data_IF_136815687156
#
_entry.id   IF_136815687156
#
_cell.length_a   1.000
_cell.length_b   1.000
_cell.length_c   1.000
_cell.angle_alpha   90.00
_cell.angle_beta   90.00
_cell.angle_gamma   90.00
#
_symmetry.space_group_name_H-M   'P 1'
#
loop_
_entity.id
_entity.type
_entity.pdbx_description
1 polymer ?
#
# COMPACT_ATOMS: atom_id res chain seq x y z
N UNK A 1 8.77 17.74 0.12
CA UNK A 1 7.54 17.40 -0.07
C UNK A 1 7.12 17.46 -1.10
N UNK A 2 6.48 16.67 -1.91
CA UNK A 2 5.83 17.37 -2.95
C UNK A 2 4.30 17.71 -2.93
N UNK A 3 3.76 18.67 -3.11
CA UNK A 3 2.48 19.42 -2.56
C UNK A 3 1.20 18.88 -3.85
N UNK A 4 1.41 18.12 -4.05
CA UNK A 4 0.04 18.20 -5.01
C UNK A 4 -1.60 17.96 -4.21
N UNK A 5 -2.18 19.27 -4.62
CA UNK A 5 -3.90 19.57 -4.14
C UNK A 5 -3.80 19.29 -2.56
N UNK A 6 -2.88 19.70 -1.73
CA UNK A 6 -3.02 19.86 -0.43
C UNK A 6 -2.60 18.56 0.24
N UNK A 7 -2.43 17.27 0.05
CA UNK A 7 -2.11 16.22 0.62
C UNK A 7 -0.11 16.18 0.62
N UNK A 8 0.22 15.73 1.68
CA UNK A 8 1.57 15.22 1.75
C UNK A 8 1.61 13.67 1.62
N UNK A 9 2.63 13.41 0.72
CA UNK A 9 2.81 12.16 0.67
C UNK A 9 4.19 11.85 1.35
N UNK A 10 4.05 10.34 1.99
CA UNK A 10 5.42 9.74 2.74
C UNK A 10 5.55 8.47 2.00
N UNK A 11 6.33 8.06 1.64
CA UNK A 11 7.27 7.08 1.09
C UNK A 11 6.44 6.74 -0.56
N UNK A 12 6.37 8.49 -0.80
CA UNK A 12 6.28 8.16 -2.43
C UNK A 12 4.75 8.62 -2.62
N UNK A 13 4.17 7.53 -1.73
CA UNK A 13 2.16 7.13 -2.44
C UNK A 13 1.80 6.93 -1.36
N UNK A 14 2.30 6.80 0.01
CA UNK A 14 1.12 7.24 0.94
C UNK A 14 0.54 8.62 1.32
N UNK A 15 -0.74 8.92 1.46
CA UNK A 15 -1.53 10.10 1.25
C UNK A 15 -1.55 10.40 3.50
N UNK A 16 -1.32 11.65 3.97
CA UNK A 16 -1.73 12.53 4.92
C UNK A 16 -2.20 13.80 4.79
N UNK A 17 -3.26 13.51 5.70
CA UNK A 17 -3.94 15.00 5.84
C UNK A 17 -2.44 15.78 6.63
N UNK A 18 -2.67 16.71 5.75
CA UNK A 18 -1.46 17.92 6.11
C UNK A 18 -1.11 18.52 7.72
N UNK A 19 -1.91 18.04 8.52
CA UNK A 19 -2.10 18.46 9.80
C UNK A 19 -2.18 17.51 10.99
N UNK A 20 -1.59 16.26 10.75
CA UNK A 20 -1.65 14.91 11.43
C UNK A 20 -0.15 14.30 11.45
N UNK A 21 0.76 15.22 11.66
CA UNK A 21 2.27 14.43 11.42
C UNK A 21 2.45 13.75 11.65
N UNK A 22 1.80 12.24 12.91
CA UNK A 22 2.03 11.24 13.05
C UNK A 22 0.46 9.99 13.09
N UNK A 23 0.80 9.42 12.18
CA UNK A 23 0.00 8.03 12.24
C UNK A 23 1.06 7.05 12.53
N UNK A 24 0.61 6.91 14.06
CA UNK A 24 1.08 5.67 14.36
C UNK A 24 -0.38 4.89 14.70
N UNK A 25 -0.49 3.71 14.22
CA UNK A 25 -2.27 2.93 14.28
C UNK A 25 -1.60 1.94 15.50
N UNK A 26 -1.67 3.38 17.08
CA UNK A 26 -0.96 2.53 18.14
C UNK A 26 -2.36 1.65 18.66
N UNK A 27 -3.38 2.20 18.33
CA UNK A 27 -4.34 1.71 19.33
C UNK A 27 -5.43 1.16 18.54
N UNK A 28 -5.32 0.10 16.95
CA UNK A 28 -6.48 -0.59 16.42
C UNK A 28 -7.72 0.43 15.88
N UNK A 29 -7.52 1.75 15.88
CA UNK A 29 -8.68 2.66 15.13
C UNK A 29 -8.57 3.11 14.12
N UNK A 30 -7.15 2.57 13.72
CA UNK A 30 -6.93 2.78 12.10
C UNK A 30 -7.49 1.75 11.32
N UNK A 31 -8.12 0.20 11.64
CA UNK A 31 -8.31 -0.67 10.77
C UNK A 31 -9.81 -0.60 10.04
N UNK A 32 -10.07 -1.11 9.25
CA UNK A 32 -11.66 -1.22 9.02
C UNK A 32 -12.26 -1.81 10.12
N UNK A 33 -13.27 -1.85 10.29
CA UNK A 33 -13.90 -2.67 11.59
C UNK A 33 -14.38 -4.45 10.77
N UNK A 34 -13.88 -5.13 11.93
CA UNK A 34 -14.42 -6.93 11.71
C UNK A 34 -16.13 -7.03 11.97
N UNK A 35 -16.58 -7.07 10.93
CA UNK A 35 -17.92 -7.66 11.51
C UNK A 35 -18.28 -8.97 12.37
N UNK A 36 -19.84 -8.84 12.65
CA UNK A 36 -19.71 -9.93 13.57
C UNK A 36 -19.79 -11.41 12.80
N UNK A 37 -19.85 -11.65 11.65
CA UNK A 37 -19.84 -12.58 10.40
C UNK A 37 -18.24 -12.70 10.57
N UNK A 38 -17.58 -12.66 11.15
CA UNK A 38 -16.35 -12.53 10.76
C UNK A 38 -15.45 -11.85 9.30
N UNK A 39 -16.08 -11.01 8.84
CA UNK A 39 -15.79 -10.63 7.44
C UNK A 39 -15.10 -8.88 8.46
N UNK A 40 -14.58 -8.64 7.14
CA UNK A 40 -14.42 -6.92 7.73
C UNK A 40 -14.55 -6.63 5.81
N UNK A 41 -15.70 -5.79 5.79
CA UNK A 41 -16.01 -4.89 4.40
C UNK A 41 -15.53 -3.64 4.72
N UNK A 42 -14.83 -3.10 3.37
CA UNK A 42 -14.11 -2.38 2.81
C UNK A 42 -14.98 -1.52 1.81
N UNK A 43 -15.99 -0.43 2.53
CA UNK A 43 -16.94 0.09 1.16
C UNK A 43 -16.15 0.76 0.05
N UNK A 44 -16.47 1.01 -0.88
CA UNK A 44 -15.96 1.65 -2.27
C UNK A 44 -17.00 1.99 -3.05
N UNK A 45 -16.86 3.10 -3.43
CA UNK A 45 -16.90 3.84 -4.97
C UNK A 45 -15.61 4.12 -5.92
N UNK A 46 -16.06 3.69 -7.21
CA UNK A 46 -15.44 3.39 -8.34
C UNK A 46 -15.88 4.98 -9.67
N UNK A 47 -14.85 6.27 -9.56
CA UNK A 47 -15.06 7.44 -10.56
C UNK A 47 -15.97 6.83 -11.75
N UNK A 48 -16.62 7.42 -12.25
CA UNK A 48 -17.48 6.92 -13.55
C UNK A 48 -16.48 7.62 -14.70
N UNK A 49 -15.42 8.44 -14.02
CA UNK A 49 -14.37 8.64 -15.50
C UNK A 49 -13.40 7.39 -15.74
N UNK A 50 -13.67 6.02 -14.78
CA UNK A 50 -12.78 5.04 -15.49
C UNK A 50 -13.44 3.81 -16.65
N UNK A 51 -12.85 4.11 -17.26
CA UNK A 51 -13.48 3.04 -18.47
C UNK A 51 -13.80 1.32 -18.06
N UNK A 52 -14.27 0.33 -19.06
CA UNK A 52 -14.52 -0.46 -18.31
C UNK A 52 -13.63 -1.66 -17.95
N UNK A 53 -12.49 -1.70 -18.89
CA UNK A 53 -10.67 -2.17 -18.79
C UNK A 53 -10.91 -1.66 -17.24
N UNK A 54 -10.27 -0.36 -17.19
CA UNK A 54 -9.73 0.02 -15.75
C UNK A 54 -10.67 -0.60 -15.02
N UNK A 55 -11.89 -0.73 -14.11
CA UNK A 55 -12.96 -1.08 -13.79
C UNK A 55 -12.34 -2.51 -13.93
N UNK A 56 -12.60 -3.63 -14.39
CA UNK A 56 -11.82 -4.72 -14.78
C UNK A 56 -10.86 -4.57 -13.95
N UNK A 57 -9.53 -3.87 -13.83
CA UNK A 57 -8.46 -3.73 -13.48
C UNK A 57 -8.09 -3.91 -12.13
N UNK A 58 -9.08 -3.14 -11.48
CA UNK A 58 -9.18 -2.45 -10.14
C UNK A 58 -9.62 -3.73 -9.52
N UNK A 59 -10.89 -4.56 -10.08
CA UNK A 59 -11.74 -5.16 -9.25
C UNK A 59 -11.58 -6.68 -9.45
N UNK A 60 -10.12 -6.82 -9.91
CA UNK A 60 -9.10 -8.11 -9.69
C UNK A 60 -8.22 -7.93 -8.56
N UNK A 61 -7.76 -6.69 -8.88
CA UNK A 61 -6.70 -6.36 -7.62
C UNK A 61 -7.25 -6.20 -6.22
N UNK A 62 -8.56 -6.16 -5.65
CA UNK A 62 -9.53 -6.35 -4.87
C UNK A 62 -10.03 -7.76 -4.88
N UNK A 63 -9.89 -8.81 -5.82
CA UNK A 63 -10.27 -9.72 -5.87
C UNK A 63 -9.01 -11.03 -4.98
N UNK A 64 -7.46 -10.38 -5.41
CA UNK A 64 -6.34 -10.86 -5.39
C UNK A 64 -6.20 -11.20 -4.01
N UNK A 65 -6.44 -9.94 -2.88
CA UNK A 65 -6.70 -9.79 -1.63
C UNK A 65 -8.21 -10.55 -1.15
N UNK A 66 -9.27 -10.63 -1.89
CA UNK A 66 -10.75 -10.84 -1.24
C UNK A 66 -10.95 -12.39 -0.98
N UNK A 67 -10.19 -12.93 -2.35
CA UNK A 67 -10.28 -14.51 -2.32
C UNK A 67 -9.80 -15.34 -1.22
N UNK A 68 -8.70 -14.86 -0.56
CA UNK A 68 -7.80 -15.60 0.38
C UNK A 68 -7.75 -14.62 1.58
N UNK A 69 -8.64 -14.00 2.23
CA UNK A 69 -8.78 -13.44 3.23
C UNK A 69 -10.39 -12.84 3.82
N UNK A 70 -10.15 -12.27 4.98
CA UNK A 70 -11.76 -11.80 5.40
C UNK A 70 -12.14 -10.43 5.01
N UNK A 71 -10.96 -10.17 4.78
CA UNK A 71 -11.57 -8.58 4.09
C UNK A 71 -12.44 -8.77 2.53
N UNK A 72 -13.71 -7.99 2.48
CA UNK A 72 -14.02 -8.41 1.13
C UNK A 72 -14.57 -6.70 0.76
N UNK A 73 -14.19 -6.13 -0.24
CA UNK A 73 -14.66 -5.33 -1.14
C UNK A 73 -15.80 -5.09 -1.52
N UNK A 74 -16.79 -3.91 -0.73
CA UNK A 74 -18.26 -3.83 -1.34
C UNK A 74 -18.67 -2.39 -1.83
N UNK A 75 -19.63 -2.62 -2.85
CA UNK A 75 -20.09 -1.27 -3.12
C UNK A 75 -20.84 -0.52 -2.18
N UNK A 76 -19.87 0.83 -1.69
CA UNK A 76 -20.66 1.97 -1.11
C UNK A 76 -22.19 1.53 -1.30
N UNK A 77 -23.11 1.89 -0.42
CA UNK A 77 -24.21 2.40 -0.11
C UNK A 77 -24.43 3.78 0.93
N UNK A 78 -24.59 3.32 2.14
CA UNK A 78 -24.49 4.28 3.29
C UNK A 78 -23.10 4.59 4.10
N UNK A 79 -22.51 4.22 4.04
CA UNK A 79 -21.62 3.87 4.95
C UNK A 79 -20.56 4.90 4.94
N UNK A 80 -20.47 5.94 5.92
CA UNK A 80 -19.43 6.99 6.13
C UNK A 80 -18.44 7.49 5.79
N UNK A 81 -17.51 5.77 6.28
CA UNK A 81 -16.08 5.58 6.15
C UNK A 81 -16.31 4.41 4.78
N UNK A 82 -15.48 5.26 3.40
CA UNK A 82 -15.35 4.08 2.70
C UNK A 82 -14.07 4.91 1.66
N UNK A 83 -13.17 3.90 0.99
CA UNK A 83 -12.69 4.00 -0.21
C UNK A 83 -13.04 4.74 -1.75
N UNK A 84 -12.67 5.88 -1.22
CA UNK A 84 -12.93 6.52 -3.35
C UNK A 84 -12.45 6.65 -4.29
N UNK A 85 -12.14 5.70 -4.90
CA UNK A 85 -11.36 5.40 -6.30
C UNK A 85 -11.23 6.22 -7.36
N UNK A 86 -10.52 7.05 -7.41
CA UNK A 86 -10.35 8.14 -8.50
C UNK A 86 -9.22 8.54 -9.33
N UNK A 87 -9.06 8.76 -10.75
CA UNK A 87 -7.77 8.21 -11.64
C UNK A 87 -7.33 9.95 -11.45
N UNK A 88 -7.08 10.33 -10.47
CA UNK A 88 -6.04 11.50 -9.56
C UNK A 88 -4.25 11.21 -10.35
N UNK A 89 -3.44 12.29 -10.65
CA UNK A 89 -2.42 12.11 -10.91
C UNK A 89 -1.56 11.25 -9.70
N UNK A 90 -1.03 10.18 -10.21
CA UNK A 90 -0.25 9.44 -9.14
C UNK A 90 -0.69 7.58 -8.84
N UNK A 91 -0.66 7.08 -8.38
CA UNK A 91 -0.70 6.01 -7.57
C UNK A 91 -0.83 6.15 -6.51
N UNK A 92 -1.86 6.09 -5.30
CA UNK A 92 -1.42 6.59 -3.89
C UNK A 92 -2.82 6.08 -3.14
N UNK A 93 -2.39 6.02 -1.70
CA UNK A 93 -3.65 5.71 -0.62
C UNK A 93 -2.93 6.46 0.41
N UNK A 94 -4.19 6.16 1.60
CA UNK A 94 -3.99 6.73 3.14
C UNK A 94 -3.71 5.25 3.56
N UNK A 95 -3.06 5.38 4.57
CA UNK A 95 -2.91 4.57 5.37
C UNK A 95 -4.06 4.17 6.53
N UNK A 96 -4.58 2.95 6.26
CA UNK A 96 -5.73 2.38 7.08
C UNK A 96 -6.85 2.91 6.84
N UNK A 97 -7.74 2.67 7.65
CA UNK A 97 -9.11 3.65 7.81
C UNK A 97 -9.18 5.09 8.24
N UNK A 98 -9.03 6.31 7.69
CA UNK A 98 -8.91 7.35 8.24
C UNK A 98 -9.87 8.13 8.46
N UNK A 99 -11.73 8.05 8.13
CA UNK A 99 -12.78 8.30 8.69
C UNK A 99 -13.36 9.14 7.31
N UNK A 100 -14.17 8.80 7.64
CA UNK A 100 -15.42 9.52 6.02
C UNK A 100 -15.07 9.03 4.86
N UNK A 101 -14.89 9.91 3.95
CA UNK A 101 -14.69 9.00 2.43
C UNK A 101 -13.12 9.67 2.55
N UNK A 102 -12.33 8.78 2.13
CA UNK A 102 -10.76 8.58 1.98
C UNK A 102 -10.75 8.22 0.33
N UNK A 103 -10.03 9.11 -0.65
CA UNK A 103 -9.44 9.39 -2.10
C UNK A 103 -8.39 7.61 -1.77
N UNK A 104 -8.48 7.05 -2.99
CA UNK A 104 -7.40 6.34 -3.71
C UNK A 104 -7.03 6.22 -4.88
N UNK A 105 -5.82 6.97 -5.33
CA UNK A 105 -5.77 7.66 -6.62
C UNK A 105 -5.53 6.18 -7.43
N UNK A 106 -5.83 5.99 -8.70
CA UNK A 106 -5.24 5.04 -9.63
C UNK A 106 -5.51 5.45 -11.04
N UNK A 107 -3.50 6.32 -11.18
CA UNK A 107 -4.15 7.44 -12.36
C UNK A 107 -4.34 6.07 -13.65
N UNK A 108 -5.39 6.92 -14.66
CA UNK A 108 -4.90 5.95 -15.93
C UNK A 108 -4.51 6.42 -16.92
N UNK A 109 -3.32 6.06 -17.89
CA UNK A 109 -3.39 4.59 -17.75
C UNK A 109 -2.62 4.35 -17.22
N UNK A 110 -1.64 4.84 -16.64
CA UNK A 110 -0.24 4.59 -15.71
C UNK A 110 -0.26 3.69 -14.76
N UNK A 111 -1.78 3.31 -13.69
CA UNK A 111 -1.62 2.21 -12.11
C UNK A 111 -2.25 1.38 -13.23
N UNK A 112 -3.16 1.53 -14.05
CA UNK A 112 -4.15 0.15 -14.44
C UNK A 112 -3.49 -1.19 -14.64
N UNK A 113 -3.12 -1.30 -13.26
CA UNK A 113 -2.60 -2.69 -13.23
C UNK A 113 -2.73 -3.49 -12.07
N UNK A 114 -3.57 -4.53 -12.00
CA UNK A 114 -3.97 -5.63 -10.33
C UNK A 114 -3.22 -5.47 -9.73
N UNK A 115 -1.71 -5.65 -9.24
CA UNK A 115 -0.91 -5.34 -8.30
C UNK A 115 -0.68 -4.27 -8.36
N UNK A 116 -0.71 -3.28 -8.88
CA UNK A 116 -0.94 -1.68 -8.56
C UNK A 116 -1.92 -1.55 -7.73
N UNK A 117 -3.20 -1.75 -7.75
CA UNK A 117 -4.75 -1.70 -7.58
C UNK A 117 -3.78 -2.13 -6.45
N UNK A 118 -3.91 -3.72 -6.01
CA UNK A 118 -3.62 -4.10 -4.85
C UNK A 118 -2.69 -3.35 -3.95
N UNK A 119 -1.54 -3.33 -4.40
CA UNK A 119 -0.54 -2.29 -3.35
C UNK A 119 -1.40 -1.25 -2.42
N UNK A 120 -1.82 -0.46 -3.94
CA UNK A 120 -2.63 1.24 -2.98
C UNK A 120 -3.94 0.58 -1.94
N UNK A 121 -4.76 -0.56 -2.26
CA UNK A 121 -5.75 -1.54 -1.25
C UNK A 121 -5.19 -1.82 -0.23
N UNK A 122 -4.05 -2.31 -0.20
CA UNK A 122 -2.86 -2.80 0.76
C UNK A 122 -2.97 -1.57 1.79
N UNK A 123 -2.47 -0.27 1.40
CA UNK A 123 -1.95 0.25 2.29
C UNK A 123 -3.73 1.26 3.08
N UNK A 124 -4.90 1.07 2.05
CA UNK A 124 -5.97 1.30 2.71
C UNK A 124 -6.53 0.53 3.90
N UNK A 125 -5.85 -0.96 3.53
CA UNK A 125 -5.76 -1.98 4.90
C UNK A 125 -4.63 -1.63 6.02
N UNK A 126 -4.06 -0.84 6.12
CA UNK A 126 -3.22 -0.33 6.98
C UNK A 126 -1.43 -1.21 6.73
N UNK A 127 -1.10 -1.70 5.25
CA UNK A 127 -0.21 -1.77 5.03
C UNK A 127 0.97 -0.50 4.99
N UNK A 128 2.43 -0.70 5.27
CA UNK A 128 3.39 0.17 4.87
C UNK A 128 4.28 -0.37 4.09
N UNK A 129 5.28 0.16 3.41
CA UNK A 129 6.31 -0.55 2.54
C UNK A 129 7.23 -1.59 3.20
N UNK A 130 7.45 -2.52 2.29
CA UNK A 130 8.36 -3.79 3.10
C UNK A 130 9.63 -3.50 3.28
N UNK A 131 10.16 -2.51 2.37
CA UNK A 131 11.84 -1.54 2.31
C UNK A 131 11.90 -0.94 3.95
N UNK A 132 10.61 -0.32 4.34
CA UNK A 132 10.70 0.62 5.15
C UNK A 132 10.54 0.00 6.45
N UNK A 133 10.58 -1.08 6.81
CA UNK A 133 10.50 -2.16 8.43
C UNK A 133 12.06 -1.52 8.81
N UNK A 134 11.72 -1.97 10.51
CA UNK A 134 12.41 -1.67 11.37
C UNK A 134 13.98 -2.30 11.19
N UNK A 135 13.74 -4.13 10.69
CA UNK A 135 15.12 -4.77 10.87
C UNK A 135 15.13 -4.91 8.96
N UNK A 136 14.93 -4.21 7.74
CA UNK A 136 15.15 -4.00 6.75
C UNK A 136 16.68 -3.99 6.28
N UNK A 137 17.50 -3.45 7.00
CA UNK A 137 19.11 -3.40 7.06
C UNK A 137 19.26 -4.78 6.70
N UNK A 138 18.87 -5.62 7.30
CA UNK A 138 19.38 -7.25 7.43
C UNK A 138 19.41 -8.14 6.40
N UNK A 139 18.17 -7.51 5.56
CA UNK A 139 18.07 -8.07 4.15
C UNK A 139 18.09 -7.13 2.96
N UNK A 140 18.33 -5.37 3.22
CA UNK A 140 18.82 -4.87 1.81
C UNK A 140 19.50 -4.06 2.31
N UNK A 141 20.84 -2.99 1.38
CA UNK A 141 21.86 -2.08 1.60
C UNK A 141 20.60 -1.05 0.89
N UNK A 142 20.63 -0.07 1.35
CA UNK A 142 19.82 1.28 0.37
C UNK A 142 21.20 1.94 0.21
N UNK A 143 21.41 2.69 -1.28
CA UNK A 143 22.37 3.02 -1.78
C UNK A 143 21.99 4.81 -1.96
N UNK A 144 22.37 5.58 -1.02
CA UNK A 144 21.73 6.61 -0.25
C UNK A 144 21.92 7.88 -1.42
N UNK A 145 23.34 7.81 -1.80
CA UNK A 145 23.81 8.37 -2.63
C UNK A 145 23.08 8.55 -4.02
N UNK A 146 22.43 7.25 -4.44
CA UNK A 146 21.25 6.90 -5.66
C UNK A 146 20.42 7.38 -5.81
N UNK A 147 19.72 7.97 -4.53
CA UNK A 147 18.50 8.54 -4.44
C UNK A 147 18.24 9.79 -4.44
N UNK A 148 17.27 10.54 -5.76
CA UNK A 148 17.03 11.75 -5.58
C UNK A 148 17.25 12.33 -4.10
N UNK A 149 17.80 13.75 -4.29
CA UNK A 149 18.28 14.48 -3.20
C UNK A 149 17.08 14.55 -2.75
N UNK A 150 15.71 15.25 -2.65
CA UNK A 150 14.47 15.50 -2.24
C UNK A 150 13.55 14.66 -1.95
N UNK A 151 14.15 13.22 -2.43
CA UNK A 151 12.89 11.68 -2.28
C UNK A 151 13.77 11.13 -1.13
N UNK A 152 15.52 10.89 -0.55
CA UNK A 152 15.79 10.20 0.53
C UNK A 152 15.29 9.81 1.78
N UNK A 153 13.77 11.01 2.02
CA UNK A 153 12.84 10.97 3.08
C UNK A 153 11.54 9.58 2.72
N UNK A 154 11.75 9.05 1.43
CA UNK A 154 10.89 7.34 1.38
C UNK A 154 11.76 6.22 1.67
N UNK A 155 12.74 6.16 2.05
CA UNK A 155 13.50 5.20 2.79
C UNK A 155 13.75 5.04 4.06
N UNK A 156 13.41 6.48 5.13
CA UNK A 156 13.42 5.99 6.06
C UNK A 156 12.33 5.04 6.64
N UNK A 157 13.23 4.09 7.71
CA UNK A 157 12.75 3.08 8.05
C UNK A 157 12.02 3.46 9.47
N UNK A 158 10.77 2.40 9.55
CA UNK A 158 10.33 2.87 10.91
C UNK A 158 9.81 1.85 11.86
N UNK A 159 9.21 2.15 13.16
CA UNK A 159 9.38 1.15 13.99
C UNK A 159 7.59 0.68 13.58
N UNK A 160 8.20 -0.54 12.58
CA UNK A 160 7.28 -1.46 12.23
C UNK A 160 6.30 -2.48 13.69
N UNK A 161 5.55 -2.69 13.48
CA UNK A 161 5.20 -4.54 13.72
C UNK A 161 5.12 -5.40 13.04
N UNK A 162 6.25 -5.84 12.89
CA UNK A 162 6.19 -6.88 11.77
C UNK A 162 5.12 -7.96 11.36
N UNK A 163 4.29 -8.09 12.58
CA UNK A 163 3.37 -8.97 12.85
C UNK A 163 4.00 -10.57 13.03
N UNK A 164 5.28 -10.28 13.68
CA UNK A 164 6.08 -11.79 13.81
C UNK A 164 6.28 -12.27 12.55
N UNK A 165 6.63 -11.78 11.18
CA UNK A 165 6.40 -12.07 10.11
C UNK A 165 8.02 -12.04 9.63
N UNK A 166 8.56 -12.58 8.58
CA UNK A 166 9.83 -12.86 8.29
C UNK A 166 9.70 -11.34 6.99
N UNK A 167 10.92 -11.13 6.40
CA UNK A 167 10.49 -9.89 5.41
C UNK A 167 10.63 -11.01 4.38
N UNK A 168 9.91 -10.25 3.26
CA UNK A 168 9.66 -10.39 1.69
C UNK A 168 10.00 -9.83 0.81
N UNK A 169 11.00 -10.79 -0.08
CA UNK A 169 11.62 -9.65 -1.13
C UNK A 169 10.44 -9.67 -2.60
N UNK A 170 9.69 -10.40 -1.97
CA UNK A 170 8.40 -10.94 -3.25
C UNK A 170 7.19 -10.00 -3.05
N UNK A 171 7.11 -9.25 -1.25
CA UNK A 171 5.98 -8.75 -1.35
C UNK A 171 5.45 -7.73 -2.40
N UNK A 172 4.06 -7.14 -2.42
CA UNK A 172 3.67 -6.12 -3.49
C UNK A 172 3.97 -5.01 -2.69
N UNK A 173 4.26 -5.13 -1.61
CA UNK A 173 4.40 -3.75 -0.60
C UNK A 173 5.95 -3.21 -0.27
N UNK A 174 7.32 -4.17 -1.42
CA UNK A 174 8.73 -3.65 -2.38
C UNK A 174 8.63 -2.86 -2.57
N UNK A 175 9.52 -1.87 -2.86
CA UNK A 175 10.24 -1.15 -3.75
C UNK A 175 10.82 -1.68 -4.85
N UNK A 176 10.80 -1.38 -5.84
CA UNK A 176 11.90 -1.80 -6.66
C UNK A 176 13.16 -1.68 -7.04
N UNK A 177 13.96 -2.47 -7.29
CA UNK A 177 15.23 -1.86 -7.35
C UNK A 177 15.95 -0.42 -7.32
N UNK A 178 15.41 0.17 -8.49
CA UNK A 178 15.34 1.80 -8.82
C UNK A 178 14.60 2.10 -8.83
N UNK A 179 13.73 2.38 -7.55
CA UNK A 179 12.72 3.53 -7.17
C UNK A 179 13.98 4.93 -6.89
N UNK A 180 12.73 5.76 -7.23
CA UNK A 180 13.73 7.11 -6.93
C UNK A 180 15.24 7.43 -7.38
N UNK A 181 15.58 6.28 -8.32
CA UNK A 181 17.15 6.67 -8.75
C UNK A 181 17.24 8.10 -9.36
N UNK A 182 18.01 8.66 -9.05
CA UNK A 182 18.82 10.00 -9.67
C UNK A 182 19.21 10.02 -11.10
N UNK A 183 19.85 8.89 -11.37
CA UNK A 183 20.78 8.64 -12.41
C UNK A 183 20.29 7.01 -13.07
N UNK A 184 19.94 6.12 -12.87
CA UNK A 184 19.28 5.08 -13.17
C UNK A 184 19.82 3.81 -12.37
N UNK A 185 20.71 4.32 -11.48
CA UNK A 185 21.45 3.36 -10.62
C UNK A 185 20.78 2.82 -9.65
N UNK A 186 21.06 1.36 -9.34
CA UNK A 186 20.06 0.71 -8.29
C UNK A 186 20.05 1.66 -6.89
N UNK A 187 19.25 2.01 -6.08
CA UNK A 187 18.48 2.33 -5.18
C UNK A 187 18.92 1.91 -3.47
N UNK A 188 18.26 0.60 -4.19
CA UNK A 188 18.38 -1.13 -3.40
C UNK A 188 18.77 -2.23 -3.51
N UNK A 189 19.64 -2.40 -2.81
CA UNK A 189 20.66 -4.20 -3.45
C UNK A 189 20.00 -5.10 -2.13
N UNK A 190 19.33 -6.14 -2.15
CA UNK A 190 19.43 -7.66 -1.56
C UNK A 190 20.40 -7.87 -1.35
N UNK A 191 19.96 -8.65 0.10
CA UNK A 191 21.00 -9.70 0.80
C UNK A 191 20.87 -10.58 1.24
N UNK A 192 21.27 -12.24 1.13
CA UNK A 192 23.12 -11.83 0.79
C UNK A 192 23.16 -11.77 -0.46
N UNK A 193 22.37 -12.32 -1.52
CA UNK A 193 22.05 -12.29 -3.12
C UNK A 193 21.63 -11.08 -3.64
N UNK A 194 22.70 -9.92 -3.92
CA UNK A 194 22.02 -8.62 -5.20
C UNK A 194 21.56 -9.19 -6.24
N UNK A 195 21.08 -10.20 -6.88
CA UNK A 195 20.34 -10.80 -7.71
C UNK A 195 18.46 -11.30 -7.24
N UNK A 196 17.94 -11.20 -5.96
CA UNK A 196 16.96 -11.53 -5.67
C UNK A 196 15.98 -10.16 -6.00
N UNK A 197 14.57 -11.08 -6.86
CA UNK A 197 14.11 -9.97 -7.25
C UNK A 197 13.07 -9.09 -5.98
N UNK A 198 13.06 -7.58 -6.48
CA UNK A 198 12.37 -7.06 -5.61
C UNK A 198 11.33 -6.07 -6.69
N UNK A 199 10.12 -5.87 -6.13
CA UNK A 199 9.11 -4.63 -6.53
C UNK A 199 8.34 -5.34 -7.49
N UNK A 200 8.20 -6.42 -7.79
CA UNK A 200 7.24 -7.27 -8.25
C UNK A 200 5.57 -6.10 -7.82
N UNK A 201 4.77 -6.63 -9.30
CA UNK A 201 3.44 -5.80 -9.32
C UNK A 201 2.64 -6.74 -9.70
N UNK A 202 2.48 -8.28 -9.77
CA UNK A 202 1.69 -9.27 -10.52
C UNK A 202 0.43 -9.36 -9.56
N UNK A 203 0.97 -9.18 -8.07
CA UNK A 203 -0.32 -9.18 -6.88
C UNK A 203 0.58 -9.47 -5.66
N UNK A 204 -0.33 -9.96 -4.94
CA UNK A 204 -0.01 -10.05 -3.25
C UNK A 204 0.71 -11.09 -3.27
N UNK A 205 1.80 -10.86 -2.10
CA UNK A 205 2.47 -12.35 -2.05
C UNK A 205 1.99 -12.94 -1.10
N UNK A 206 2.21 -14.57 -1.16
CA UNK A 206 1.66 -15.21 -0.33
C UNK A 206 1.70 -14.53 1.49
N UNK A 207 2.81 -13.92 1.68
CA UNK A 207 3.25 -13.41 2.72
C UNK A 207 2.23 -12.04 3.24
N UNK A 208 1.97 -11.43 2.01
CA UNK A 208 1.14 -10.13 1.86
C UNK A 208 -0.25 -10.58 2.84
N UNK A 209 -0.52 -11.94 2.23
CA UNK A 209 -2.18 -12.54 2.47
C UNK A 209 -2.11 -12.99 3.50
N UNK A 210 -1.13 -13.53 4.24
CA UNK A 210 -1.07 -13.66 5.60
C UNK A 210 -0.86 -12.91 6.64
N UNK A 211 0.04 -11.58 5.92
CA UNK A 211 -0.26 -10.69 7.27
C UNK A 211 -1.54 -9.87 7.69
N UNK A 212 -1.93 -9.63 6.15
CA UNK A 212 -3.56 -9.50 6.18
C UNK A 212 -4.50 -10.40 7.14
N UNK A 213 -4.04 -11.32 6.91
CA UNK A 213 -5.27 -12.24 7.95
C UNK A 213 -4.94 -12.65 9.34
N UNK A 214 -3.53 -12.38 9.68
CA UNK A 214 -3.38 -11.59 11.35
C UNK A 214 -3.06 -11.16 11.37
N UNK A 215 -3.38 -9.42 11.15
CA UNK A 215 -3.69 -8.42 11.23
C UNK A 215 -5.23 -7.84 12.02
N UNK A 216 -6.27 -8.94 10.74
CA UNK A 216 -7.41 -8.86 10.77
C UNK A 216 -7.90 -9.87 11.50
N UNK A 217 -7.28 -10.97 12.47
CA UNK A 217 -7.67 -11.73 12.74
C UNK A 217 -8.80 -12.94 11.83
N UNK A 218 -8.03 -13.10 10.73
CA UNK A 218 -9.05 -13.84 10.34
C UNK A 218 -9.46 -15.31 10.09
N UNK A 219 -10.50 -15.96 10.32
CA UNK A 219 -10.68 -17.58 11.18
C UNK A 219 -10.74 -17.31 12.52
N UNK A 220 -10.74 -16.59 12.93
CA UNK A 220 -11.22 -15.98 14.44
C UNK A 220 -12.49 -15.70 14.81
#
# INVERSE_FOLDING_TARGET
MSRFRGHTFREGDIASFGVRSAISCANQNCLWTKSVDGFVYVPYTISPLYDNMDRITIEIGMLDISSATCVKFVPRTHQADFVDIQPRFGCWSFLGRVGGPQPLSLQTPACMWSGVASHELMHALGFVHEQSRSDRDRYVTILWENIIEGQKHNFKKYETNNLNTVYDYDSVMHYGRYAFSEDGLPTIIPKPDPNIPIGQRDGPSQLDIHKINLLYNCGA
#
